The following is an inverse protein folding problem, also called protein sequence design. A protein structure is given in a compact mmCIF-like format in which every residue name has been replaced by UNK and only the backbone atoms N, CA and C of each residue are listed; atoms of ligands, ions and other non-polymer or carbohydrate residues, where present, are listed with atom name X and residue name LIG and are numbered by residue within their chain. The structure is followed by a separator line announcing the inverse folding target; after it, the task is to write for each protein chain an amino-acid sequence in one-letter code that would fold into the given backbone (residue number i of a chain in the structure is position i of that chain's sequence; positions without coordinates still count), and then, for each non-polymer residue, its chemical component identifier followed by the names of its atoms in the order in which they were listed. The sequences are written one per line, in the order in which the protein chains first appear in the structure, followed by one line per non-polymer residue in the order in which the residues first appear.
data_IF_458132585828
#
_entry.id   IF_458132585828
#
_cell.length_a   1.000
_cell.length_b   1.000
_cell.length_c   1.000
_cell.angle_alpha   90.00
_cell.angle_beta   90.00
_cell.angle_gamma   90.00
#
_symmetry.space_group_name_H-M   'P 1'
#
loop_
_entity.id
_entity.type
_entity.pdbx_description
1 polymer ?
#
# COMPACT_ATOMS: atom_id res chain seq x y z
N UNK A 1 16.53 -2.37 12.20
CA UNK A 1 15.86 -1.23 11.77
C UNK A 1 14.47 -1.28 12.51
N UNK A 2 14.66 -0.42 14.11
CA UNK A 2 13.11 -0.28 14.37
C UNK A 2 12.71 1.07 13.77
N UNK A 3 11.32 0.86 12.98
CA UNK A 3 10.77 1.65 13.12
C UNK A 3 9.68 1.79 14.66
N UNK A 4 9.55 2.72 14.88
CA UNK A 4 9.37 3.33 16.31
C UNK A 4 7.24 2.98 16.20
N UNK A 5 6.60 3.18 15.57
CA UNK A 5 5.73 3.62 15.13
C UNK A 5 4.96 2.78 14.14
N UNK A 6 5.61 1.84 13.65
CA UNK A 6 4.99 0.52 12.80
C UNK A 6 5.85 -0.56 12.97
N UNK A 7 4.55 -1.66 12.72
CA UNK A 7 4.94 -3.20 12.49
C UNK A 7 4.96 -3.84 11.76
N UNK A 8 6.50 -4.35 11.04
CA UNK A 8 7.03 -4.99 10.19
C UNK A 8 7.06 -6.43 10.29
N UNK A 9 6.65 -7.10 8.89
CA UNK A 9 6.78 -8.77 9.49
C UNK A 9 6.80 -9.08 8.06
N UNK A 10 8.20 -9.81 7.87
CA UNK A 10 8.24 -10.24 6.11
C UNK A 10 7.91 -11.27 5.99
N UNK A 11 6.84 -11.53 5.18
CA UNK A 11 6.12 -12.83 4.47
C UNK A 11 6.71 -13.40 3.09
N UNK A 12 6.55 -14.49 2.89
CA UNK A 12 6.42 -15.45 1.21
C UNK A 12 5.68 -14.66 0.30
N UNK A 13 5.13 -14.08 -0.14
CA UNK A 13 4.50 -13.58 -1.20
C UNK A 13 5.33 -12.28 -2.23
N UNK A 14 4.43 -11.79 -2.96
CA UNK A 14 4.64 -10.69 -3.64
C UNK A 14 3.99 -9.52 -3.88
N UNK A 15 3.24 -9.29 -2.74
CA UNK A 15 2.29 -8.03 -2.85
C UNK A 15 2.42 -7.70 -1.58
N UNK A 16 2.94 -6.13 -1.95
CA UNK A 16 3.05 -5.44 -0.51
C UNK A 16 1.98 -4.60 -0.11
N UNK A 17 1.89 -5.01 1.22
CA UNK A 17 0.70 -4.57 2.14
C UNK A 17 0.80 -3.56 3.08
N UNK A 18 0.86 -2.57 3.01
CA UNK A 18 0.63 -1.37 4.32
C UNK A 18 -0.83 -1.09 4.48
N UNK A 19 -1.14 -0.96 6.00
CA UNK A 19 -2.13 -0.37 6.38
C UNK A 19 -1.79 0.82 7.82
N UNK A 20 -3.14 1.15 8.29
CA UNK A 20 -3.11 1.69 9.19
C UNK A 20 -3.96 0.87 10.15
N UNK A 21 -3.15 -0.18 11.35
CA UNK A 21 -4.34 -0.81 12.03
C UNK A 21 -4.03 -1.93 12.06
N UNK A 22 -3.52 -2.84 13.09
CA UNK A 22 -3.46 -4.64 13.13
C UNK A 22 -4.50 -5.26 12.25
N UNK A 23 -5.42 -4.59 12.66
CA UNK A 23 -7.08 -5.49 12.10
C UNK A 23 -7.30 -5.01 10.86
N UNK A 24 -6.72 -4.06 10.45
CA UNK A 24 -7.09 -3.35 8.89
C UNK A 24 -6.21 -4.63 8.16
N UNK A 25 -4.89 -4.26 8.39
CA UNK A 25 -3.50 -4.76 7.99
C UNK A 25 -4.11 -6.28 7.76
N UNK A 26 -4.42 -7.33 8.66
CA UNK A 26 -5.09 -8.43 8.41
C UNK A 26 -5.98 -9.01 7.89
N UNK A 27 -7.25 -8.26 8.01
CA UNK A 27 -8.33 -8.43 6.83
C UNK A 27 -7.67 -7.97 5.19
N UNK A 28 -6.66 -7.14 4.87
CA UNK A 28 -6.09 -6.95 3.91
C UNK A 28 -5.36 -8.28 3.53
N UNK A 29 -4.15 -8.39 4.38
CA UNK A 29 -3.53 -10.13 4.16
C UNK A 29 -4.56 -10.97 3.21
N UNK A 30 -5.39 -11.05 4.22
CA UNK A 30 -6.58 -12.07 3.79
C UNK A 30 -7.27 -11.79 2.61
N UNK A 31 -7.94 -10.61 2.59
CA UNK A 31 -8.14 -10.46 0.47
C UNK A 31 -7.10 -10.28 -0.06
N UNK A 32 -6.15 -10.26 -0.15
CA UNK A 32 -5.26 -10.40 -1.17
C UNK A 32 -4.48 -11.43 -1.31
N UNK A 33 -4.86 -12.44 -0.56
CA UNK A 33 -4.35 -13.89 -0.67
C UNK A 33 -5.41 -14.59 -1.39
N UNK A 34 -7.10 -14.40 -0.90
CA UNK A 34 -7.88 -14.95 -1.41
C UNK A 34 -8.13 -14.17 -3.22
N UNK A 35 -7.78 -13.30 -3.35
CA UNK A 35 -7.94 -12.64 -4.55
C UNK A 35 -6.85 -13.20 -5.63
N UNK A 36 -5.66 -13.26 -4.74
CA UNK A 36 -4.40 -14.23 -5.56
C UNK A 36 -4.86 -15.63 -6.17
N UNK A 37 -5.47 -16.68 -5.59
CA UNK A 37 -5.78 -17.51 -5.84
C UNK A 37 -6.50 -17.83 -7.13
N UNK A 38 -6.99 -16.38 -8.06
CA UNK A 38 -7.64 -16.19 -9.28
C UNK A 38 -6.82 -15.89 -9.96
N UNK A 39 -4.93 -16.11 -9.98
CA UNK A 39 -4.17 -15.30 -11.00
C UNK A 39 -2.76 -16.62 -11.04
N UNK A 40 -2.51 -16.09 -11.88
CA UNK A 40 -1.36 -17.29 -12.42
C UNK A 40 -0.12 -16.84 -11.60
N UNK A 41 0.41 -17.83 -10.61
CA UNK A 41 1.18 -17.73 -9.68
C UNK A 41 0.93 -17.99 -8.05
N UNK A 42 -0.48 -17.62 -8.18
CA UNK A 42 -1.11 -17.43 -7.01
C UNK A 42 -0.71 -15.96 -5.94
N UNK A 43 -0.71 -14.91 -6.30
CA UNK A 43 0.04 -13.76 -5.82
C UNK A 43 -0.18 -13.80 -4.00
N UNK A 44 0.43 -13.55 -3.20
CA UNK A 44 -0.14 -13.80 -1.77
C UNK A 44 0.73 -12.22 -1.22
N UNK A 45 0.28 -12.18 0.20
CA UNK A 45 1.28 -10.98 0.49
C UNK A 45 2.95 -11.45 1.05
N UNK A 46 3.78 -10.26 0.78
CA UNK A 46 4.81 -10.11 0.81
C UNK A 46 5.07 -9.63 2.12
N UNK A 47 4.27 -8.82 3.27
CA UNK A 47 4.56 -8.47 4.09
C UNK A 47 3.09 -7.97 4.96
N UNK A 48 3.51 -8.01 6.44
CA UNK A 48 2.69 -6.93 7.13
C UNK A 48 3.45 -6.02 7.66
N UNK A 49 2.31 -4.78 7.11
CA UNK A 49 3.32 -3.28 7.54
C UNK A 49 1.73 -2.48 8.47
N UNK A 50 2.17 -2.26 9.39
CA UNK A 50 1.09 -1.54 10.35
C UNK A 50 1.77 -0.67 10.74
N UNK A 51 1.20 0.72 9.64
CA UNK A 51 1.78 2.01 10.20
C UNK A 51 1.27 3.28 11.26
N UNK A 52 0.39 2.46 12.14
CA UNK A 52 -0.09 2.75 13.18
C UNK A 52 -1.45 4.04 13.15
N UNK A 53 -2.39 4.06 13.98
CA UNK A 53 -3.21 4.97 14.02
C UNK A 53 -2.63 6.74 13.71
N UNK A 54 -2.01 6.59 14.22
CA UNK A 54 -1.08 8.10 14.14
C UNK A 54 -0.18 8.49 13.48
N UNK A 55 0.04 7.72 12.18
CA UNK A 55 0.90 8.11 11.25
C UNK A 55 1.13 9.08 9.97
N UNK A 56 2.07 9.66 10.32
CA UNK A 56 2.63 11.05 9.75
C UNK A 56 2.97 10.81 7.86
N UNK A 57 3.17 11.65 7.22
CA UNK A 57 3.72 11.51 5.94
C UNK A 57 5.17 11.02 6.13
N UNK A 58 5.54 11.33 6.70
CA UNK A 58 7.25 10.40 6.41
C UNK A 58 6.68 9.20 7.07
N UNK A 59 6.33 8.97 8.02
CA UNK A 59 6.22 7.57 8.59
C UNK A 59 5.34 6.67 7.40
N UNK A 60 4.49 7.09 6.69
CA UNK A 60 4.20 6.44 5.56
C UNK A 60 5.15 6.40 3.90
N UNK A 61 5.77 7.53 3.78
CA UNK A 61 7.07 7.32 3.21
C UNK A 61 7.90 6.53 3.26
N UNK A 62 8.58 6.29 4.91
CA UNK A 62 10.04 5.27 5.03
C UNK A 62 9.24 4.00 4.60
N UNK A 63 7.44 3.88 4.98
CA UNK A 63 7.14 2.57 4.92
C UNK A 63 6.72 2.07 3.97
N UNK A 64 6.71 3.13 2.88
CA UNK A 64 6.61 2.44 1.36
C UNK A 64 8.21 1.92 0.73
N UNK A 65 9.42 3.19 1.14
CA UNK A 65 10.19 2.91 0.57
C UNK A 65 10.93 1.40 1.42
N UNK A 66 10.51 1.32 2.44
CA UNK A 66 10.70 -0.15 2.78
C UNK A 66 10.41 -1.12 1.77
N UNK A 67 9.14 -1.64 1.83
CA UNK A 67 8.62 -1.95 1.03
C UNK A 67 8.85 -2.29 -0.67
N UNK A 68 9.17 -0.99 -1.53
CA UNK A 68 9.79 -0.50 -2.43
C UNK A 68 11.19 -1.27 -3.05
N UNK A 69 11.63 -1.21 -1.97
CA UNK A 69 12.98 -1.48 -1.96
C UNK A 69 13.04 -3.17 -1.96
N UNK A 70 12.18 -3.84 -1.56
CA UNK A 70 12.17 -5.68 -1.49
C UNK A 70 11.88 -6.00 -2.56
N UNK A 71 12.55 -6.68 -3.67
CA UNK A 71 12.87 -7.18 -4.65
C UNK A 71 12.05 -8.40 -5.04
N UNK A 72 11.28 -8.84 -3.83
CA UNK A 72 10.46 -10.29 -3.71
C UNK A 72 8.98 -9.32 -3.80
N UNK A 73 9.04 -7.61 -3.86
CA UNK A 73 7.72 -7.22 -4.36
C UNK A 73 7.23 -6.89 -5.32
N UNK A 74 6.18 -7.33 -5.69
CA UNK A 74 5.95 -7.18 -7.41
C UNK A 74 4.48 -5.89 -7.33
N UNK A 75 3.98 -5.70 -6.27
CA UNK A 75 2.87 -4.71 -6.34
C UNK A 75 2.69 -4.22 -4.87
N UNK A 76 2.09 -2.84 -5.10
CA UNK A 76 2.40 -2.60 -3.46
C UNK A 76 0.75 -2.36 -3.24
N UNK A 77 -0.08 -2.78 -1.95
CA UNK A 77 -1.19 -2.47 -1.95
C UNK A 77 -1.31 -1.72 -0.68
N UNK A 78 -1.84 -0.29 -1.13
CA UNK A 78 -1.95 0.68 0.43
C UNK A 78 -3.58 1.12 0.57
N UNK A 79 -3.79 0.23 1.69
CA UNK A 79 -5.49 0.26 2.44
C UNK A 79 -5.24 1.09 3.99
N UNK A 80 -5.88 2.14 3.83
CA UNK A 80 -5.82 3.19 4.68
C UNK A 80 -7.46 3.36 5.39
N UNK A 81 -7.71 3.67 6.76
CA UNK A 81 -9.00 3.60 6.74
C UNK A 81 -8.59 5.70 7.58
N UNK A 82 -8.89 6.39 6.91
CA UNK A 82 -8.72 7.44 8.17
C UNK A 82 -9.56 7.70 9.05
N UNK A 83 -8.58 8.15 10.55
CA UNK A 83 -8.83 8.23 11.53
C UNK A 83 -8.16 9.43 12.51
N UNK A 84 -7.18 8.92 13.28
CA UNK A 84 -6.32 9.82 13.76
C UNK A 84 -5.08 10.22 12.43
N UNK A 85 -4.97 9.67 11.86
CA UNK A 85 -4.36 9.52 10.50
C UNK A 85 -5.31 9.92 9.56
N UNK A 86 -5.00 11.04 9.01
CA UNK A 86 -5.61 11.90 7.98
C UNK A 86 -5.32 11.16 6.53
N UNK A 87 -6.48 10.78 5.51
CA UNK A 87 -5.76 10.53 4.66
C UNK A 87 -5.18 10.96 3.83
N UNK A 88 -5.24 12.90 3.74
CA UNK A 88 -4.41 13.64 3.07
C UNK A 88 -2.92 13.46 3.43
N UNK A 89 -2.73 13.19 4.48
CA UNK A 89 -1.20 12.76 5.41
C UNK A 89 -0.50 11.39 4.41
N UNK A 90 -1.03 10.55 4.87
CA UNK A 90 -1.10 9.22 3.57
C UNK A 90 -0.35 9.37 2.31
N UNK A 91 -1.40 10.46 1.67
CA UNK A 91 -1.43 10.88 0.18
C UNK A 91 -0.26 12.05 -0.05
N UNK A 92 0.03 12.61 0.73
CA UNK A 92 1.58 13.38 0.91
C UNK A 92 2.78 12.29 0.78
N UNK A 93 2.46 11.15 1.99
CA UNK A 93 3.55 10.04 1.97
C UNK A 93 4.00 9.65 0.80
N UNK A 94 2.70 9.13 0.49
CA UNK A 94 3.03 8.31 -0.95
C UNK A 94 3.65 9.20 -2.21
N UNK A 95 3.09 9.81 -2.15
CA UNK A 95 3.58 11.16 -3.46
C UNK A 95 5.17 11.87 -2.75
N UNK A 96 5.64 11.89 -1.32
CA UNK A 96 6.57 12.30 -1.21
C UNK A 96 7.73 10.99 -1.46
N UNK A 97 7.21 9.90 -1.34
CA UNK A 97 8.00 8.39 -1.32
C UNK A 97 8.25 8.20 -2.91
N UNK A 98 7.16 8.20 -3.82
CA UNK A 98 7.66 8.42 -4.97
C UNK A 98 8.70 9.13 -5.46
N UNK A 99 8.48 10.75 -5.68
CA UNK A 99 9.02 11.43 -5.84
C UNK A 99 10.69 10.92 -5.32
N UNK A 100 10.96 10.49 -4.16
CA UNK A 100 12.09 10.49 -3.55
C UNK A 100 12.97 9.51 -4.27
N UNK A 101 12.06 8.49 -4.95
CA UNK A 101 12.86 6.87 -5.77
C UNK A 101 12.93 7.38 -6.90
N UNK A 102 12.01 8.29 -7.36
CA UNK A 102 12.17 8.63 -8.77
C UNK A 102 12.43 7.44 -10.09
N UNK A 103 13.12 7.78 -10.74
CA UNK A 103 13.48 6.19 -11.18
C UNK A 103 13.28 4.44 -10.74
N UNK A 104 13.49 4.51 -9.72
CA UNK A 104 13.42 3.60 -8.76
C UNK A 104 12.24 3.19 -8.67
N UNK A 105 11.16 4.08 -8.49
CA UNK A 105 9.12 3.60 -8.61
C UNK A 105 8.77 2.89 -9.74
N UNK A 106 9.43 1.54 -9.74
CA UNK A 106 9.13 0.73 -10.66
C UNK A 106 7.88 -0.45 -10.56
N UNK A 107 7.46 -0.39 -9.13
CA UNK A 107 6.68 -1.05 -8.82
C UNK A 107 4.89 -0.43 -8.90
N UNK A 108 4.01 -1.07 -9.44
CA UNK A 108 2.73 -0.41 -9.48
C UNK A 108 2.04 -0.37 -7.86
N UNK A 109 1.14 0.73 -8.00
CA UNK A 109 0.66 1.26 -6.35
C UNK A 109 -0.59 0.88 -6.55
N UNK A 110 -1.45 0.17 -5.35
CA UNK A 110 -2.64 0.07 -5.83
C UNK A 110 -2.97 0.56 -4.08
N UNK A 111 -3.62 1.82 -4.21
CA UNK A 111 -4.34 2.87 -3.34
C UNK A 111 -5.70 2.82 -2.95
N UNK A 112 -6.01 2.23 -1.82
CA UNK A 112 -7.41 2.37 -1.11
C UNK A 112 -7.75 3.12 0.31
N UNK A 113 -8.01 4.50 -0.11
CA UNK A 113 -8.11 5.22 0.97
C UNK A 113 -10.10 5.45 1.42
N UNK A 114 -10.26 5.60 2.75
CA UNK A 114 -11.37 5.35 3.15
C UNK A 114 -11.67 6.12 4.38
N UNK A 115 -12.71 7.17 4.89
CA UNK A 115 -12.59 8.02 6.31
C UNK A 115 -12.24 8.97 6.22
N UNK A 116 -11.41 9.50 7.26
CA UNK A 116 -11.14 11.22 7.14
C UNK A 116 -10.16 12.03 6.10
N UNK A 117 -10.91 12.87 6.01
CA UNK A 117 -9.84 13.27 4.64
C UNK A 117 -9.65 12.88 3.61
N UNK A 118 -10.62 11.42 3.14
CA UNK A 118 -10.22 10.99 1.96
C UNK A 118 -10.77 11.53 0.79
N UNK A 119 -11.32 12.92 0.91
CA UNK A 119 -11.26 13.96 -0.27
C UNK A 119 -9.95 14.43 -0.77
N UNK A 120 -9.61 14.82 0.14
CA UNK A 120 -8.75 15.37 0.17
C UNK A 120 -7.48 14.53 -0.41
N UNK A 121 -7.15 13.49 0.24
CA UNK A 121 -6.15 12.56 -0.27
C UNK A 121 -5.98 12.03 -1.62
N UNK A 122 -7.29 12.02 -2.02
CA UNK A 122 -7.41 11.17 -2.93
C UNK A 122 -7.43 12.42 -4.11
N UNK A 123 -7.84 13.61 -4.00
CA UNK A 123 -7.86 14.97 -5.12
C UNK A 123 -5.89 15.03 -4.94
N UNK A 124 -5.13 14.57 -3.59
CA UNK A 124 -3.68 14.91 -3.91
C UNK A 124 -3.00 13.67 -5.25
N UNK A 125 -3.67 12.71 -5.20
CA UNK A 125 -3.11 11.55 -6.05
C UNK A 125 -3.65 11.60 -7.07
N UNK A 126 -4.71 12.46 -7.06
CA UNK A 126 -4.97 12.41 -8.63
C UNK A 126 -4.50 13.43 -9.70
N UNK A 127 -4.36 14.47 -8.49
CA UNK A 127 -3.38 15.44 -9.15
C UNK A 127 -1.99 15.34 -9.42
N UNK A 128 -1.42 14.57 -8.47
CA UNK A 128 -0.20 13.97 -8.63
C UNK A 128 0.16 12.93 -10.19
N UNK A 129 -1.24 12.33 -10.54
CA UNK A 129 -0.98 12.02 -11.57
C UNK A 129 -0.03 10.57 -11.78
N UNK A 130 0.56 10.25 -10.93
CA UNK A 130 1.84 9.03 -11.26
C UNK A 130 1.43 7.98 -12.39
N UNK A 131 1.49 7.59 -12.73
CA UNK A 131 1.50 6.37 -13.83
C UNK A 131 1.39 4.92 -13.29
N UNK A 132 2.01 4.97 -12.19
CA UNK A 132 2.29 3.81 -10.93
C UNK A 132 1.11 3.47 -9.90
N UNK A 133 0.32 4.86 -9.71
CA UNK A 133 -0.59 4.85 -8.77
C UNK A 133 -1.97 3.92 -9.67
N UNK A 134 -3.17 3.61 -8.45
CA UNK A 134 -4.20 3.53 -9.30
C UNK A 134 -4.72 3.38 -7.80
N UNK A 135 -5.88 4.04 -8.17
CA UNK A 135 -6.99 4.57 -6.97
C UNK A 135 -8.26 3.57 -7.23
N UNK A 136 -8.71 3.24 -6.27
CA UNK A 136 -9.81 2.47 -6.26
C UNK A 136 -10.80 2.29 -4.92
N UNK A 137 -11.82 1.95 -4.84
CA UNK A 137 -13.01 2.67 -3.74
C UNK A 137 -13.08 1.32 -2.82
N UNK A 138 -13.23 0.22 -2.96
CA UNK A 138 -13.19 -1.13 -2.52
C UNK A 138 -11.82 -1.80 -1.72
N UNK A 139 -12.14 -2.33 -0.95
CA UNK A 139 -10.69 -3.71 -0.22
C UNK A 139 -11.31 -4.82 -1.68
N UNK A 140 -11.95 -5.26 -1.85
CA UNK A 140 -12.11 -6.09 -2.79
C UNK A 140 -11.53 -5.85 -4.33
N UNK A 141 -11.89 -4.81 -4.87
CA UNK A 141 -11.70 -4.37 -5.98
C UNK A 141 -9.86 -4.14 -5.65
N UNK A 142 -9.41 -3.54 -4.89
CA UNK A 142 -8.04 -3.19 -4.78
C UNK A 142 -7.27 -4.38 -4.43
N UNK A 143 -7.80 -5.57 -3.49
CA UNK A 143 -7.41 -7.11 -3.46
C UNK A 143 -6.87 -7.22 -4.90
N UNK A 144 -7.87 -7.67 -5.37
CA UNK A 144 -7.95 -7.89 -6.84
C UNK A 144 -6.52 -7.64 -7.66
N UNK A 145 -7.12 -5.81 -7.82
CA UNK A 145 -5.92 -4.83 -8.73
C UNK A 145 -4.43 -5.80 -8.58
N UNK A 146 -4.06 -5.97 -7.37
CA UNK A 146 -2.65 -5.68 -6.61
C UNK A 146 -2.15 -7.02 -6.85
N UNK A 147 -3.48 -7.62 -6.94
CA UNK A 147 -3.11 -9.58 -7.30
C UNK A 147 -2.75 -9.65 -8.72
N UNK A 148 -3.42 -9.06 -9.11
CA UNK A 148 -3.38 -8.77 -11.21
C UNK A 148 -2.09 -8.41 -11.70
N UNK A 149 -2.03 -7.09 -10.86
CA UNK A 149 -0.62 -6.38 -11.10
C UNK A 149 0.81 -7.09 -10.71
N UNK A 150 0.77 -7.99 -9.59
CA UNK A 150 1.62 -8.65 -9.30
C UNK A 150 2.02 -9.48 -9.95
N UNK A 151 1.26 -10.75 -10.85
CA UNK A 151 1.38 -11.60 -11.86
C UNK A 151 1.31 -11.29 -12.95
N UNK A 152 1.37 -10.12 -13.55
CA UNK A 152 2.06 -9.80 -14.97
C UNK A 152 2.99 -9.04 -14.38
N UNK A 153 3.68 -8.74 -13.31
CA UNK A 153 5.14 -8.18 -13.04
C UNK A 153 5.75 -9.81 -12.93
N UNK A 154 5.38 -10.79 -12.75
CA UNK A 154 6.20 -12.23 -12.70
C UNK A 154 6.90 -12.97 -13.56
#
# INVERSE_FOLDING_TARGET
MCIRDSNYVKLDGNVGVIGNGAGLVMSTLDCVAYAGENFPGSPAPANFLDIGGGASAEIMANGLDLIMSDEQVRSVFVNVFGGITACDQVALGIKGALEKLGDKAVKPLVVRLDGNAVAEGRKILEEFNHPLVTMVSTMDEAASKAAELASKEA
#
